data_IF_761583472039
#
_entry.id   IF_761583472039
#
_cell.length_a   1.000
_cell.length_b   1.000
_cell.length_c   1.000
_cell.angle_alpha   90.00
_cell.angle_beta   90.00
_cell.angle_gamma   90.00
#
_symmetry.space_group_name_H-M   'P 1'
#
loop_
_entity.id
_entity.type
_entity.pdbx_description
1 polymer ?
#
# COMPACT_ATOMS: atom_id res chain seq x y z
N UNK A 1 -13.89 29.41 33.58
CA UNK A 1 -13.12 28.63 32.95
C UNK A 1 -12.88 28.70 31.19
N UNK A 2 -14.18 28.67 30.85
CA UNK A 2 -13.92 29.15 29.16
C UNK A 2 -13.43 30.56 28.65
N UNK A 3 -13.88 31.22 29.49
CA UNK A 3 -13.26 32.96 29.37
C UNK A 3 -11.97 32.58 29.68
N UNK A 4 -11.24 32.24 31.43
CA UNK A 4 -10.30 31.98 31.42
C UNK A 4 -9.15 31.55 30.52
N UNK A 5 -9.70 30.31 29.96
CA UNK A 5 -8.71 29.51 29.03
C UNK A 5 -8.49 30.36 27.84
N UNK A 6 -9.54 31.30 27.26
CA UNK A 6 -9.19 31.86 26.18
C UNK A 6 -7.98 32.80 26.08
N UNK A 7 -8.43 33.63 27.54
CA UNK A 7 -7.39 34.73 27.68
C UNK A 7 -6.26 34.41 27.80
N UNK A 8 -5.94 32.94 28.52
CA UNK A 8 -4.64 32.10 28.95
C UNK A 8 -3.81 31.61 27.43
N UNK A 9 -4.66 31.26 26.21
CA UNK A 9 -4.51 30.75 25.38
C UNK A 9 -3.81 32.38 24.27
N UNK A 10 -4.83 33.69 24.45
CA UNK A 10 -4.52 34.59 24.14
C UNK A 10 -3.01 34.91 24.32
N UNK A 11 -2.50 35.00 25.58
CA UNK A 11 -1.29 35.48 26.12
C UNK A 11 -0.40 34.85 25.91
N UNK A 12 -0.48 32.88 25.84
CA UNK A 12 0.77 32.62 25.55
C UNK A 12 0.81 32.25 23.66
N UNK A 13 -0.14 32.69 22.91
CA UNK A 13 0.07 32.62 21.42
C UNK A 13 0.67 33.62 21.49
N UNK A 14 0.49 35.43 22.26
CA UNK A 14 1.19 36.47 21.85
C UNK A 14 2.73 36.97 22.04
N UNK A 15 2.87 35.73 23.37
CA UNK A 15 4.22 36.12 24.32
C UNK A 15 5.33 34.55 22.91
N UNK A 16 4.58 33.95 22.60
CA UNK A 16 5.60 32.88 21.17
C UNK A 16 5.41 33.40 19.95
N UNK A 17 4.81 34.99 19.63
CA UNK A 17 4.70 35.22 17.83
C UNK A 17 6.24 36.52 18.04
N UNK A 18 6.89 35.17 17.90
CA UNK A 18 8.53 35.82 17.80
C UNK A 18 8.86 36.51 16.24
N UNK A 19 7.83 36.15 15.14
CA UNK A 19 8.39 36.63 14.34
C UNK A 19 7.07 37.78 13.71
N UNK A 20 5.94 37.58 14.39
CA UNK A 20 4.51 38.64 14.53
C UNK A 20 4.94 39.89 14.15
N UNK A 21 5.81 40.07 15.59
CA UNK A 21 5.46 41.39 16.15
C UNK A 21 6.84 42.22 15.81
N UNK A 22 6.29 43.63 15.11
CA UNK A 22 7.12 44.48 14.54
C UNK A 22 8.78 44.81 15.31
N UNK A 23 8.26 44.88 16.69
CA UNK A 23 9.54 45.47 17.85
C UNK A 23 10.17 44.11 17.98
N UNK A 24 10.38 42.35 17.65
CA UNK A 24 10.68 41.58 17.64
C UNK A 24 12.46 41.60 16.91
N UNK A 25 13.29 41.27 17.77
CA UNK A 25 14.61 41.12 17.17
C UNK A 25 14.90 39.92 16.12
N UNK A 26 13.92 39.44 16.06
CA UNK A 26 13.75 38.06 15.33
C UNK A 26 13.47 38.46 14.01
N UNK A 27 12.40 39.63 13.55
CA UNK A 27 11.98 39.94 12.59
C UNK A 27 12.64 39.43 11.14
N UNK A 28 13.49 39.54 11.07
CA UNK A 28 14.89 39.33 9.83
C UNK A 28 14.64 37.64 9.17
N UNK A 29 13.94 37.01 10.20
CA UNK A 29 13.71 35.48 9.82
C UNK A 29 12.25 35.53 9.08
N UNK A 30 11.49 36.27 9.27
CA UNK A 30 10.21 36.14 8.56
C UNK A 30 9.76 35.84 7.40
N UNK A 31 10.91 36.47 6.36
CA UNK A 31 10.43 35.63 4.70
C UNK A 31 11.40 34.01 4.94
N UNK A 32 12.19 33.97 5.82
CA UNK A 32 12.21 32.30 5.74
C UNK A 32 10.93 31.39 5.74
N UNK A 33 10.48 31.93 7.70
CA UNK A 33 9.21 31.38 7.74
C UNK A 33 8.45 31.19 7.19
N UNK A 34 8.24 32.02 6.34
CA UNK A 34 6.81 32.25 5.27
C UNK A 34 7.16 31.95 4.39
N UNK A 35 8.59 31.25 3.41
CA UNK A 35 8.83 30.15 2.27
C UNK A 35 8.57 29.16 3.32
N UNK A 36 8.75 28.75 4.32
CA UNK A 36 8.80 27.15 5.10
C UNK A 36 7.49 26.91 5.23
N UNK A 37 6.51 28.00 5.57
CA UNK A 37 5.11 28.15 5.76
C UNK A 37 4.41 27.47 4.27
N UNK A 38 4.65 28.11 3.10
CA UNK A 38 4.60 27.42 1.57
C UNK A 38 4.76 26.30 1.06
N UNK A 39 6.20 25.64 2.11
CA UNK A 39 6.60 24.14 1.42
C UNK A 39 5.85 23.35 2.22
N UNK A 40 5.01 23.36 3.50
CA UNK A 40 4.09 22.45 3.94
C UNK A 40 2.61 23.09 3.40
N UNK A 41 2.49 23.44 2.92
CA UNK A 41 1.36 23.93 2.07
C UNK A 41 0.48 23.19 1.09
N UNK A 42 -0.78 22.87 1.16
CA UNK A 42 -1.55 22.75 -0.45
C UNK A 42 -1.50 23.32 -1.83
N UNK A 43 -1.03 24.38 -1.52
CA UNK A 43 -0.68 25.22 -2.80
C UNK A 43 0.63 24.60 -3.86
N UNK A 44 1.22 23.75 -2.65
CA UNK A 44 2.58 22.87 -3.19
C UNK A 44 2.33 21.43 -3.50
N UNK A 45 1.22 20.97 -2.88
CA UNK A 45 1.18 19.58 -2.60
C UNK A 45 0.07 19.15 -3.44
N UNK A 46 -1.03 19.59 -3.87
CA UNK A 46 -2.03 19.49 -4.37
C UNK A 46 -1.60 19.30 -6.45
N UNK A 47 -1.38 20.26 -6.84
CA UNK A 47 -1.00 20.41 -7.67
C UNK A 47 0.42 19.51 -8.14
N UNK A 48 1.79 19.38 -7.37
CA UNK A 48 2.09 18.04 -6.97
C UNK A 48 1.68 16.81 -7.21
N UNK A 49 0.14 16.35 -6.54
CA UNK A 49 -0.36 15.10 -6.70
C UNK A 49 -0.92 14.59 -7.77
N UNK A 50 -1.52 16.11 -8.31
CA UNK A 50 -2.50 15.55 -10.16
C UNK A 50 -1.30 15.54 -11.15
N UNK A 51 -0.25 16.54 -10.87
CA UNK A 51 0.80 16.04 -11.64
C UNK A 51 1.67 14.59 -11.93
N UNK A 52 1.82 14.37 -10.81
CA UNK A 52 2.26 12.88 -10.58
C UNK A 52 0.81 11.88 -10.69
N UNK A 53 0.02 11.99 -10.73
CA UNK A 53 -1.32 10.87 -11.06
C UNK A 53 -0.94 11.07 -12.84
N UNK A 54 -1.11 11.98 -13.37
CA UNK A 54 -1.27 12.13 -15.06
C UNK A 54 0.41 11.33 -15.39
N UNK A 55 1.25 11.50 -14.88
CA UNK A 55 2.61 11.44 -15.16
C UNK A 55 2.51 9.48 -15.29
N UNK A 56 1.76 8.69 -13.83
CA UNK A 56 1.70 7.32 -13.45
C UNK A 56 0.30 7.05 -13.78
N UNK A 57 -0.60 7.45 -14.71
CA UNK A 57 -1.56 7.58 -15.08
C UNK A 57 -1.91 5.97 -16.14
N UNK A 58 -0.95 5.42 -16.61
CA UNK A 58 -0.67 3.56 -17.19
C UNK A 58 -0.70 3.10 -15.82
N UNK A 59 -0.23 2.96 -15.03
CA UNK A 59 -0.04 1.76 -13.83
C UNK A 59 -0.85 3.07 -12.83
N UNK A 60 -1.81 1.90 -12.43
CA UNK A 60 -2.57 2.13 -10.93
C UNK A 60 -2.11 2.34 -9.62
N UNK A 61 -1.33 0.98 -9.54
CA UNK A 61 -0.34 1.01 -8.69
C UNK A 61 0.70 2.01 -8.00
N UNK A 62 1.57 2.45 -9.39
CA UNK A 62 2.65 3.70 -9.41
C UNK A 62 1.68 4.76 -8.81
N UNK A 63 0.67 5.06 -9.39
CA UNK A 63 -0.28 6.42 -9.02
C UNK A 63 -0.82 6.37 -7.45
N UNK A 64 -1.03 5.16 -7.28
CA UNK A 64 -1.97 4.91 -6.00
C UNK A 64 -1.06 5.76 -4.77
N UNK A 65 0.13 6.26 -4.45
CA UNK A 65 0.16 6.78 -3.49
C UNK A 65 0.28 8.47 -3.93
N UNK A 66 -0.30 9.10 -5.00
CA UNK A 66 -0.56 10.58 -5.46
C UNK A 66 -1.69 10.41 -5.51
N UNK A 67 -3.01 9.40 -5.66
CA UNK A 67 -4.25 9.62 -5.78
C UNK A 67 -4.82 9.67 -4.53
N UNK A 68 -4.03 8.85 -3.35
CA UNK A 68 -4.22 8.56 -1.85
C UNK A 68 -3.89 9.93 -0.96
N UNK A 69 -2.55 10.67 -1.35
CA UNK A 69 -1.89 12.34 -0.96
C UNK A 69 -2.97 13.18 -1.83
N UNK A 70 -3.51 12.96 -2.86
CA UNK A 70 -4.71 14.26 -3.32
C UNK A 70 -6.10 13.75 -2.56
N UNK A 71 -6.80 12.52 -2.27
CA UNK A 71 -7.80 12.33 -1.73
C UNK A 71 -7.37 12.84 -0.26
N UNK A 72 -6.33 12.53 0.12
CA UNK A 72 -6.59 12.80 1.68
C UNK A 72 -6.36 14.35 2.39
N UNK A 73 -5.68 15.25 0.88
CA UNK A 73 -5.83 16.31 0.72
C UNK A 73 -6.52 17.25 1.05
N UNK A 74 -7.76 17.21 -0.10
CA UNK A 74 -8.94 17.08 -0.10
C UNK A 74 -9.93 16.97 0.91
N UNK A 75 -9.64 15.80 1.86
CA UNK A 75 -10.43 15.28 2.67
C UNK A 75 -10.77 16.25 3.98
N UNK A 76 -8.68 16.82 3.96
CA UNK A 76 -8.35 18.17 4.92
C UNK A 76 -9.84 19.18 4.91
N UNK A 77 -9.15 19.42 3.73
CA UNK A 77 -9.82 20.78 3.13
C UNK A 77 -11.31 20.93 3.28
N UNK A 78 -12.20 19.99 2.73
CA UNK A 78 -13.76 19.39 3.46
C UNK A 78 -13.51 19.93 5.01
N UNK A 79 -13.08 18.79 5.61
CA UNK A 79 -13.60 18.48 7.45
C UNK A 79 -13.12 19.98 7.75
N UNK A 80 -12.11 20.34 7.74
CA UNK A 80 -11.33 21.75 8.10
C UNK A 80 -12.24 22.89 7.58
N UNK A 81 -12.77 23.01 6.29
CA UNK A 81 -13.61 24.00 6.22
C UNK A 81 -14.91 23.73 6.73
N UNK A 82 -15.81 22.56 7.02
CA UNK A 82 -16.79 22.73 7.78
C UNK A 82 -16.88 23.20 9.22
N UNK A 83 -15.55 22.59 9.65
CA UNK A 83 -15.34 22.86 11.09
C UNK A 83 -15.31 24.38 11.17
N UNK A 84 -14.54 24.86 10.60
CA UNK A 84 -14.20 26.27 10.76
C UNK A 84 -16.02 27.14 10.48
N UNK A 85 -16.50 26.38 9.53
CA UNK A 85 -17.79 27.35 9.13
C UNK A 85 -18.91 27.12 10.28
N UNK A 86 -18.19 25.95 11.04
CA UNK A 86 -19.41 26.22 12.74
C UNK A 86 -18.62 27.10 13.42
N UNK A 87 -17.39 26.51 13.78
CA UNK A 87 -17.07 27.29 14.93
C UNK A 87 -16.63 28.58 14.96
N UNK A 88 -16.05 29.49 13.48
CA UNK A 88 -16.29 30.72 13.29
C UNK A 88 -15.40 31.63 14.09
N UNK A 89 -14.35 30.65 14.76
CA UNK A 89 -13.54 31.47 15.77
C UNK A 89 -12.85 32.62 14.91
N UNK A 90 -12.39 34.06 15.81
CA UNK A 90 -11.77 35.09 14.81
C UNK A 90 -10.03 35.03 15.09
N UNK A 91 -9.18 34.96 13.92
CA UNK A 91 -7.86 35.46 14.18
C UNK A 91 -7.16 36.22 15.01
N UNK A 92 -6.39 35.99 15.69
CA UNK A 92 -5.29 36.65 16.50
C UNK A 92 -4.87 37.96 15.65
N UNK A 93 -5.19 39.25 16.39
CA UNK A 93 -4.80 40.71 15.92
C UNK A 93 -3.27 41.36 15.59
N UNK A 94 -2.52 40.26 15.79
CA UNK A 94 -1.51 40.25 15.91
C UNK A 94 -0.33 40.55 14.49
N UNK A 95 -1.04 40.30 13.35
CA UNK A 95 -0.54 40.69 11.78
C UNK A 95 -2.06 41.51 10.88
N UNK A 96 -1.63 42.21 10.34
CA UNK A 96 -2.83 42.83 9.44
C UNK A 96 -2.57 42.76 7.69
N UNK A 97 -1.30 42.18 7.36
CA UNK A 97 -0.93 42.54 5.83
C UNK A 97 -1.09 41.22 5.17
N UNK A 98 -0.23 40.10 5.78
CA UNK A 98 0.36 38.92 5.09
C UNK A 98 -0.56 37.57 4.90
N UNK A 99 -2.24 37.65 4.37
CA UNK A 99 -2.56 36.26 3.86
C UNK A 99 -3.67 36.76 3.02
N UNK A 100 -4.10 36.10 1.42
CA UNK A 100 -4.84 36.31 0.75
C UNK A 100 -6.01 35.36 1.13
N UNK A 101 -6.80 35.74 2.20
CA UNK A 101 -7.93 35.13 3.24
C UNK A 101 -8.85 35.32 2.34
N UNK A 102 -9.54 34.23 1.47
CA UNK A 102 -10.52 33.45 1.00
C UNK A 102 -11.15 32.46 1.70
N UNK A 103 -12.83 32.70 1.49
CA UNK A 103 -13.64 31.64 2.54
C UNK A 103 -13.30 31.27 3.85
N UNK A 104 -13.73 30.48 4.47
CA UNK A 104 -13.27 30.16 5.53
C UNK A 104 -12.18 30.00 6.42
N UNK A 105 -11.08 30.64 5.69
CA UNK A 105 -9.59 30.80 6.18
C UNK A 105 -9.75 32.37 7.07
N UNK A 106 -10.54 32.94 7.22
CA UNK A 106 -10.94 34.14 7.87
C UNK A 106 -10.98 33.46 9.46
N UNK A 107 -11.04 32.49 9.66
CA UNK A 107 -11.33 31.62 10.95
C UNK A 107 -10.47 30.76 11.13
N UNK A 108 -9.96 30.93 12.71
CA UNK A 108 -8.69 30.63 13.31
C UNK A 108 -8.78 29.09 13.69
N UNK A 109 -9.61 28.58 13.96
CA UNK A 109 -10.30 27.34 14.55
C UNK A 109 -10.62 26.22 13.64
N UNK A 110 -10.25 24.86 13.12
CA UNK A 110 -9.09 24.53 13.76
C UNK A 110 -7.71 25.06 12.61
N UNK A 111 -7.01 24.61 12.71
CA UNK A 111 -5.24 25.33 11.98
C UNK A 111 -4.95 24.06 11.22
N UNK A 112 -5.98 24.44 10.07
CA UNK A 112 -6.07 23.84 8.31
C UNK A 112 -4.58 23.80 7.91
N UNK A 113 -3.50 24.49 8.54
CA UNK A 113 -2.32 24.75 7.75
C UNK A 113 -1.31 23.46 8.68
N UNK A 114 -1.23 23.52 10.40
CA UNK A 114 -1.04 22.25 10.62
C UNK A 114 -1.52 20.83 10.69
N UNK A 115 -3.08 20.84 10.01
CA UNK A 115 -3.99 19.69 10.05
C UNK A 115 -3.07 18.77 8.51
N UNK A 116 -3.08 19.54 7.28
CA UNK A 116 -2.43 19.14 6.10
C UNK A 116 -0.60 18.92 6.98
N UNK A 117 -0.49 19.96 7.23
CA UNK A 117 1.63 19.58 7.75
C UNK A 117 1.80 18.41 8.51
N UNK A 118 0.37 18.13 9.69
CA UNK A 118 0.49 16.74 10.02
C UNK A 118 0.11 15.45 9.41
N UNK A 119 -0.76 15.80 8.49
CA UNK A 119 -1.23 14.62 7.61
C UNK A 119 -0.09 14.05 6.50
N UNK A 120 0.61 15.00 6.02
CA UNK A 120 1.69 14.87 5.32
C UNK A 120 2.99 14.22 5.66
N UNK A 121 2.90 14.39 6.95
CA UNK A 121 4.13 13.88 7.99
C UNK A 121 3.61 12.68 8.37
N UNK A 122 2.14 12.30 8.78
CA UNK A 122 2.16 10.35 8.79
C UNK A 122 2.64 9.90 7.78
N UNK A 123 1.71 10.77 6.48
CA UNK A 123 1.07 10.00 5.64
C UNK A 123 2.82 9.72 4.81
N UNK A 124 3.73 10.36 4.65
CA UNK A 124 5.24 10.33 4.41
C UNK A 124 5.94 9.10 4.90
N UNK A 125 5.70 9.50 6.38
CA UNK A 125 6.48 8.22 7.17
C UNK A 125 5.71 6.80 7.14
N UNK A 126 4.85 6.23 7.20
CA UNK A 126 3.78 5.18 6.25
C UNK A 126 3.98 4.82 5.45
N UNK A 127 3.24 5.45 4.32
CA UNK A 127 4.02 5.22 3.33
C UNK A 127 5.30 5.01 2.32
N UNK A 128 6.02 5.42 3.42
CA UNK A 128 7.41 5.58 3.62
C UNK A 128 7.89 6.13 1.50
N UNK A 129 6.94 7.52 1.65
CA UNK A 129 7.24 8.06 0.35
C UNK A 129 8.31 8.84 -0.56
N UNK A 130 8.95 9.28 1.00
CA UNK A 130 10.71 9.63 0.34
C UNK A 130 11.84 8.53 1.31
N UNK A 131 11.96 7.32 0.70
CA UNK A 131 12.43 6.38 0.69
C UNK A 131 14.20 6.78 0.93
N UNK A 132 14.52 7.76 0.02
CA UNK A 132 16.46 8.30 0.53
C UNK A 132 16.08 9.47 1.66
N UNK A 133 15.42 9.93 1.87
CA UNK A 133 15.28 10.94 3.10
C UNK A 133 15.10 10.85 4.13
N UNK A 134 15.92 10.66 5.50
CA UNK A 134 15.64 10.11 6.86
C UNK A 134 14.62 10.87 7.21
N UNK A 135 13.58 9.69 8.15
CA UNK A 135 12.73 10.06 8.56
C UNK A 135 12.73 11.85 9.63
N UNK A 136 13.63 12.15 9.99
CA UNK A 136 14.36 12.70 11.17
C UNK A 136 14.47 13.92 10.23
N UNK A 137 14.03 14.05 8.97
CA UNK A 137 14.68 15.54 8.26
C UNK A 137 13.39 15.63 8.06
N UNK A 138 12.22 14.90 7.35
CA UNK A 138 10.93 14.87 7.33
C UNK A 138 10.24 15.71 8.80
N UNK A 139 10.41 15.11 9.58
CA UNK A 139 10.07 15.32 11.22
C UNK A 139 10.40 16.98 11.80
N UNK A 140 11.34 16.84 11.41
CA UNK A 140 11.65 18.42 11.59
C UNK A 140 11.38 19.48 10.78
N UNK A 141 11.42 19.41 9.37
CA UNK A 141 10.75 19.82 8.36
C UNK A 141 9.15 20.14 8.58
N UNK A 142 8.35 19.27 9.02
CA UNK A 142 7.11 19.75 9.61
C UNK A 142 6.91 19.68 10.77
N UNK A 143 7.38 19.63 11.63
CA UNK A 143 7.11 20.39 12.80
C UNK A 143 7.79 21.83 13.11
N UNK A 144 8.87 22.12 12.38
CA UNK A 144 9.00 23.35 12.26
C UNK A 144 7.88 24.16 11.35
N UNK A 145 6.90 23.63 10.45
CA UNK A 145 6.00 24.19 9.99
C UNK A 145 5.27 24.27 10.87
N UNK A 146 4.66 23.25 11.30
CA UNK A 146 3.88 23.73 12.36
C UNK A 146 3.93 24.22 13.77
N UNK A 147 5.22 24.37 13.96
CA UNK A 147 5.73 25.86 14.52
C UNK A 147 5.45 26.73 14.14
N UNK A 148 5.58 27.29 13.06
CA UNK A 148 5.43 28.45 12.38
C UNK A 148 4.24 29.04 12.91
N UNK A 149 3.27 28.56 13.09
CA UNK A 149 2.06 29.00 12.95
C UNK A 149 1.67 29.75 13.92
N UNK A 150 2.07 29.67 15.44
CA UNK A 150 2.53 30.52 16.45
C UNK A 150 3.45 31.65 16.32
N UNK A 151 4.66 30.81 16.05
CA UNK A 151 5.28 31.88 15.91
C UNK A 151 5.46 33.28 14.71
N UNK A 152 4.92 33.13 13.85
CA UNK A 152 3.86 33.99 13.46
C UNK A 152 2.91 34.61 13.86
N UNK A 153 2.39 34.33 14.26
CA UNK A 153 0.91 34.81 15.18
C UNK A 153 -0.37 34.81 14.61
N UNK A 154 -0.33 33.85 13.43
CA UNK A 154 -1.39 33.70 12.43
C UNK A 154 -2.68 32.70 13.19
N UNK A 155 -2.16 31.76 14.81
CA UNK A 155 -3.43 30.91 15.01
C UNK A 155 -3.11 30.83 16.57
N UNK A 156 -3.82 30.79 17.51
CA UNK A 156 -3.62 30.47 18.91
C UNK A 156 -3.12 28.65 19.09
N UNK A 157 -2.61 28.81 20.40
CA UNK A 157 -1.79 27.44 20.48
C UNK A 157 -3.25 26.25 20.39
N UNK A 158 -4.30 26.72 20.65
CA UNK A 158 -5.06 25.48 21.18
C UNK A 158 -6.04 25.40 19.59
N UNK A 159 -5.34 26.47 18.49
CA UNK A 159 -5.83 25.85 17.60
C UNK A 159 -5.19 25.22 16.44
N UNK A 160 -3.78 25.30 17.34
CA UNK A 160 -3.13 24.52 16.35
C UNK A 160 -2.73 22.38 16.98
N UNK A 161 -2.89 22.94 18.31
CA UNK A 161 -3.24 21.42 19.05
C UNK A 161 -4.36 20.77 18.66
N UNK A 162 -5.47 21.50 17.59
CA UNK A 162 -6.73 20.78 17.39
C UNK A 162 -6.18 20.81 16.14
N UNK A 163 -5.46 21.52 15.09
CA UNK A 163 -4.74 21.02 14.03
C UNK A 163 -3.97 19.91 13.70
N UNK A 164 -3.21 19.57 15.12
CA UNK A 164 -2.28 17.90 15.05
C UNK A 164 -3.55 17.07 15.17
N UNK A 165 -4.39 16.67 16.19
CA UNK A 165 -5.48 15.55 16.14
C UNK A 165 -5.96 15.67 14.99
N UNK A 166 -6.81 16.54 14.34
CA UNK A 166 -7.27 16.20 13.00
C UNK A 166 -6.37 15.68 12.20
N UNK A 167 -5.34 16.62 11.91
CA UNK A 167 -3.91 15.41 10.52
C UNK A 167 -3.74 14.26 11.27
N UNK A 168 -3.94 13.97 12.41
CA UNK A 168 -3.49 12.47 12.89
C UNK A 168 -4.59 11.97 12.14
N UNK A 169 -5.67 12.06 12.96
CA UNK A 169 -7.27 11.64 12.35
C UNK A 169 -7.56 11.36 10.88
N UNK A 170 -7.42 12.35 10.13
CA UNK A 170 -7.30 12.28 8.32
C UNK A 170 -6.43 11.42 7.77
N UNK A 171 -5.04 11.42 8.18
CA UNK A 171 -3.99 10.51 8.24
C UNK A 171 -4.09 9.07 8.23
N UNK A 172 -4.74 8.84 9.90
CA UNK A 172 -5.67 7.40 10.30
C UNK A 172 -6.59 6.77 9.25
N UNK A 173 -7.30 7.76 9.12
CA UNK A 173 -9.05 7.83 8.09
C UNK A 173 -8.31 7.36 6.43
N UNK A 174 -7.18 7.86 5.99
CA UNK A 174 -6.96 7.78 4.34
C UNK A 174 -6.15 6.17 4.33
N UNK A 175 -5.24 6.10 5.28
CA UNK A 175 -4.50 5.12 4.98
C UNK A 175 -5.80 3.49 5.71
N UNK A 176 -6.44 3.69 6.43
CA UNK A 176 -7.19 2.23 6.49
C UNK A 176 -8.57 2.28 5.60
N UNK A 177 -8.62 3.29 4.59
CA UNK A 177 -9.46 3.21 3.48
C UNK A 177 -9.01 3.11 2.48
N UNK A 178 -7.39 3.15 2.37
CA UNK A 178 -6.38 2.51 1.08
C UNK A 178 -6.48 0.94 1.27
N UNK A 179 -6.68 0.53 -0.13
CA UNK A 179 -6.77 -0.77 -0.51
C UNK A 179 -5.75 -1.74 0.01
N UNK A 180 -5.71 -1.77 1.48
CA UNK A 180 -4.33 -2.46 2.07
C UNK A 180 -4.38 -4.23 1.41
N UNK A 181 -3.76 -4.50 0.90
CA UNK A 181 -3.22 -5.45 0.80
C UNK A 181 -2.48 -7.11 1.46
N UNK A 182 -3.49 -7.13 2.41
CA UNK A 182 -3.16 -8.07 3.68
C UNK A 182 -3.12 -9.78 2.43
N UNK A 183 -1.98 -9.95 2.58
CA UNK A 183 -1.63 -11.72 2.23
C UNK A 183 -1.79 -12.63 3.09
N UNK A 184 -1.70 -14.00 2.75
CA UNK A 184 -1.80 -14.59 4.05
C UNK A 184 -1.72 -16.06 3.13
N UNK A 185 -0.42 -16.72 3.36
CA UNK A 185 -0.42 -17.96 3.69
C UNK A 185 -1.07 -19.19 3.96
N UNK A 186 -1.89 -19.95 3.48
CA UNK A 186 -2.32 -21.31 3.73
C UNK A 186 -1.39 -22.49 3.35
N UNK A 187 -0.80 -22.93 4.74
CA UNK A 187 0.31 -23.95 3.95
C UNK A 187 -0.78 -25.39 4.33
N UNK A 188 -0.39 -26.15 3.51
CA UNK A 188 -2.33 -27.27 3.38
C UNK A 188 -1.24 -27.98 4.16
N UNK A 189 0.17 -28.49 4.93
CA UNK A 189 0.81 -29.46 5.67
C UNK A 189 0.19 -29.10 7.16
N UNK A 190 -0.07 -27.72 7.02
CA UNK A 190 -0.68 -27.03 8.77
C UNK A 190 -1.81 -27.99 9.11
N UNK A 191 -2.68 -28.51 8.54
CA UNK A 191 -3.83 -29.25 8.31
C UNK A 191 -3.31 -30.92 8.86
N UNK A 192 -2.15 -31.33 8.92
CA UNK A 192 -2.08 -32.01 9.21
C UNK A 192 -0.97 -32.41 10.34
N UNK A 193 -0.93 -31.38 10.92
CA UNK A 193 0.09 -31.32 12.79
C UNK A 193 -0.63 -32.12 13.21
N UNK A 194 0.52 -32.62 14.53
CA UNK A 194 -0.36 -33.81 15.57
C UNK A 194 -1.14 -33.24 16.57
N UNK A 195 -0.53 -31.93 17.10
CA UNK A 195 -0.76 -31.71 17.63
C UNK A 195 -1.62 -30.30 17.53
N UNK A 196 -3.08 -30.02 18.37
CA UNK A 196 -4.51 -29.93 18.15
C UNK A 196 -4.22 -28.02 18.68
N UNK A 197 -3.54 -27.93 18.68
CA UNK A 197 -2.71 -26.11 19.19
C UNK A 197 -2.26 -25.84 17.97
N UNK A 198 -1.26 -26.32 17.22
CA UNK A 198 -0.58 -26.37 16.75
C UNK A 198 -1.16 -26.73 14.82
N UNK A 199 -2.59 -27.16 15.02
CA UNK A 199 -3.00 -28.10 13.86
C UNK A 199 -3.48 -26.42 12.81
N UNK A 200 -3.84 -26.37 11.89
CA UNK A 200 -4.91 -25.44 11.04
C UNK A 200 -5.46 -25.90 10.10
N UNK A 201 -6.98 -25.90 10.20
CA UNK A 201 -7.26 -26.22 8.87
C UNK A 201 -8.21 -25.06 8.27
N UNK A 202 -8.84 -25.48 6.46
CA UNK A 202 -9.50 -23.80 6.63
C UNK A 202 -10.35 -23.24 7.31
N UNK A 203 -11.53 -24.32 8.20
CA UNK A 203 -12.37 -23.76 8.65
C UNK A 203 -12.07 -23.17 9.46
N UNK A 204 -10.82 -22.84 10.12
CA UNK A 204 -10.17 -22.08 11.34
C UNK A 204 -9.20 -21.14 10.85
N UNK A 205 -9.91 -20.49 9.66
CA UNK A 205 -9.25 -19.32 9.20
C UNK A 205 -10.43 -18.09 9.35
N UNK A 206 -10.52 -16.82 10.16
CA UNK A 206 -10.96 -16.14 9.79
C UNK A 206 -11.00 -15.80 8.48
N UNK A 207 -12.37 -15.21 7.94
CA UNK A 207 -12.13 -14.78 6.37
C UNK A 207 -12.05 -13.51 6.37
N UNK A 208 -12.34 -12.47 7.43
CA UNK A 208 -11.90 -11.08 7.59
C UNK A 208 -10.43 -10.74 8.22
N UNK A 209 -9.70 -11.55 8.67
CA UNK A 209 -8.23 -11.36 8.88
C UNK A 209 -7.33 -11.08 7.62
N UNK A 210 -7.60 -11.70 6.49
CA UNK A 210 -6.66 -11.32 5.10
C UNK A 210 -7.94 -10.94 4.29
N UNK A 211 -7.16 -9.93 3.04
CA UNK A 211 -7.73 -9.74 2.18
C UNK A 211 -7.34 -10.80 0.45
N UNK A 212 -6.41 -11.61 1.19
CA UNK A 212 -5.58 -12.47 0.07
C UNK A 212 -5.38 -13.10 0.82
N UNK A 213 -5.77 -15.36 0.51
CA UNK A 213 -5.03 -16.40 1.06
C UNK A 213 -4.12 -17.11 0.16
N UNK A 214 -2.73 -16.99 -0.04
CA UNK A 214 -2.34 -17.75 -0.90
C UNK A 214 -2.23 -19.13 -0.56
N UNK A 215 -2.61 -20.02 -1.13
CA UNK A 215 -2.62 -21.90 -0.69
C UNK A 215 -1.32 -22.37 -0.80
N UNK A 216 -0.44 -22.48 0.05
CA UNK A 216 0.82 -23.41 -0.20
C UNK A 216 0.60 -25.04 -0.41
N UNK A 217 0.60 -25.81 -1.12
CA UNK A 217 1.47 -25.04 -2.57
C UNK A 217 0.62 -26.47 -3.72
N UNK A 218 0.60 -25.50 -4.81
CA UNK A 218 0.71 -26.85 -6.03
C UNK A 218 1.63 -27.03 -6.59
N UNK A 219 2.34 -27.65 -7.44
CA UNK A 219 3.65 -28.45 -8.21
C UNK A 219 3.16 -28.02 -9.45
N UNK A 220 4.35 -27.39 -10.11
CA UNK A 220 4.68 -27.43 -11.44
C UNK A 220 5.18 -28.84 -11.87
N UNK A 221 4.32 -29.73 -13.09
CA UNK A 221 5.16 -30.68 -13.80
C UNK A 221 5.91 -30.76 -15.14
N UNK A 222 6.65 -31.65 -15.00
CA UNK A 222 7.18 -31.19 -16.70
C UNK A 222 6.50 -31.70 -17.99
N UNK A 223 5.18 -31.81 -17.67
CA UNK A 223 4.06 -31.91 -18.57
C UNK A 223 3.95 -31.16 -19.05
N UNK A 224 4.13 -29.48 -18.46
CA UNK A 224 3.80 -28.27 -18.32
C UNK A 224 2.41 -27.98 -17.67
N UNK A 225 1.78 -28.74 -16.66
CA UNK A 225 0.68 -28.08 -15.90
C UNK A 225 0.88 -27.72 -14.40
N UNK A 226 -0.25 -27.24 -13.95
CA UNK A 226 -0.12 -27.29 -12.37
C UNK A 226 -0.79 -28.92 -12.08
N UNK A 227 0.08 -28.96 -11.00
CA UNK A 227 -0.95 -30.50 -10.28
C UNK A 227 -0.70 -29.61 -8.64
N UNK A 228 -1.56 -30.64 -8.03
CA UNK A 228 -1.67 -30.17 -6.52
C UNK A 228 -0.39 -31.03 -6.03
N UNK A 229 0.06 -30.42 -4.72
CA UNK A 229 0.99 -30.89 -3.82
C UNK A 229 1.12 -32.36 -3.38
N UNK A 230 -0.33 -32.58 -2.71
CA UNK A 230 -1.24 -33.91 -2.49
C UNK A 230 -2.58 -34.16 -2.83
N UNK A 231 -2.67 -35.46 -2.49
CA UNK A 231 -4.16 -35.61 -3.16
C UNK A 231 -5.21 -34.96 -2.50
N UNK A 232 -4.90 -34.76 -1.01
CA UNK A 232 -5.87 -34.38 -0.14
C UNK A 232 -6.49 -32.83 -0.43
N UNK A 233 -5.45 -32.31 -1.61
CA UNK A 233 -5.61 -30.76 -1.93
C UNK A 233 -7.24 -30.33 -2.56
N UNK A 234 -7.41 -31.73 -3.55
CA UNK A 234 -8.26 -32.06 -4.64
C UNK A 234 -10.04 -32.36 -4.11
N UNK A 235 -9.23 -33.63 -3.36
CA UNK A 235 -10.12 -34.89 -2.86
C UNK A 235 -10.45 -34.93 -1.46
N UNK A 236 -11.54 -34.42 -0.76
CA UNK A 236 -11.83 -35.73 0.66
C UNK A 236 -11.21 -36.55 0.84
N UNK A 237 -10.87 -37.49 2.09
CA UNK A 237 -10.76 -38.68 2.06
C UNK A 237 -11.88 -39.77 2.36
N UNK A 238 -12.68 -39.13 2.62
CA UNK A 238 -13.93 -39.77 2.29
C UNK A 238 -14.32 -39.74 0.67
N UNK A 239 -15.48 -40.56 0.35
CA UNK A 239 -16.69 -40.13 -1.03
C UNK A 239 -16.90 -38.81 -1.13
N UNK A 240 -17.72 -38.22 0.14
CA UNK A 240 -18.67 -37.38 0.10
C UNK A 240 -17.73 -35.58 0.76
N UNK A 241 -16.63 -36.29 1.20
CA UNK A 241 -15.33 -34.98 1.79
C UNK A 241 -14.80 -34.05 0.76
N UNK A 242 -14.96 -32.79 0.91
CA UNK A 242 -13.97 -31.83 0.19
C UNK A 242 -12.37 -31.93 -0.02
N UNK A 243 -12.16 -32.11 -0.60
CA UNK A 243 -10.28 -31.15 -1.03
C UNK A 243 -9.63 -29.66 -0.13
N UNK A 244 -8.82 -30.01 0.28
CA UNK A 244 -8.24 -28.19 0.90
C UNK A 244 -8.75 -27.27 0.65
N UNK A 245 -8.65 -27.76 -1.24
CA UNK A 245 -9.02 -26.14 -2.42
C UNK A 245 -10.27 -26.18 -1.94
N UNK A 246 -10.96 -26.81 -1.78
CA UNK A 246 -12.71 -26.23 -2.17
C UNK A 246 -12.91 -25.68 -0.96
N UNK A 247 -12.35 -26.39 0.92
CA UNK A 247 -12.40 -25.86 1.71
C UNK A 247 -12.19 -23.90 2.02
N UNK A 248 -11.05 -24.18 1.62
CA UNK A 248 -10.61 -22.42 1.39
C UNK A 248 -11.25 -21.86 0.68
N UNK A 249 -11.80 -22.20 -0.55
CA UNK A 249 -12.51 -21.18 -1.19
C UNK A 249 -13.57 -21.31 -0.57
N UNK A 250 -14.24 -21.94 0.03
CA UNK A 250 -15.54 -21.71 0.43
C UNK A 250 -15.55 -20.71 1.77
N UNK A 251 -14.64 -20.16 2.21
CA UNK A 251 -14.23 -18.88 3.20
C UNK A 251 -14.82 -17.62 2.41
N UNK A 252 -15.40 -17.78 0.92
CA UNK A 252 -15.68 -16.52 0.16
C UNK A 252 -17.04 -16.25 0.06
N UNK A 253 -17.69 -18.05 0.89
CA UNK A 253 -19.46 -17.28 1.19
C UNK A 253 -19.51 -16.90 2.37
N UNK A 254 -18.50 -16.40 3.13
CA UNK A 254 -18.21 -15.90 4.73
C UNK A 254 -18.08 -14.56 3.75
N UNK A 255 -16.81 -14.04 2.90
CA UNK A 255 -16.49 -12.98 2.63
C UNK A 255 -16.33 -12.99 1.21
N UNK A 256 -17.31 -12.39 0.22
CA UNK A 256 -17.53 -12.07 -0.94
C UNK A 256 -15.96 -11.60 -1.39
N UNK A 257 -15.61 -10.78 -0.62
CA UNK A 257 -14.81 -9.91 -1.45
C UNK A 257 -13.09 -10.59 -1.35
N UNK A 258 -12.97 -11.61 -0.34
CA UNK A 258 -11.85 -12.45 0.15
C UNK A 258 -11.39 -13.51 -1.24
N UNK A 259 -10.29 -13.01 -1.48
CA UNK A 259 -9.21 -13.50 -3.10
C UNK A 259 -8.53 -14.61 -2.17
N UNK A 260 -8.58 -15.32 -3.30
CA UNK A 260 -7.78 -16.97 -3.06
C UNK A 260 -6.88 -17.56 -4.02
N UNK A 261 -5.61 -17.63 -3.97
CA UNK A 261 -4.55 -17.93 -5.04
C UNK A 261 -3.81 -18.99 -4.93
N UNK A 262 -3.80 -19.50 -5.82
CA UNK A 262 -2.47 -21.25 -6.02
C UNK A 262 -1.38 -20.35 -5.62
N UNK A 263 -0.91 -20.63 -5.13
CA UNK A 263 0.98 -20.55 -4.81
C UNK A 263 1.59 -22.20 -5.42
N UNK A 264 2.56 -21.27 -6.34
CA UNK A 264 3.06 -22.69 -7.30
C UNK A 264 4.60 -22.82 -6.88
N UNK A 265 5.08 -24.36 -7.08
CA UNK A 265 6.35 -23.91 -6.22
C UNK A 265 6.94 -23.77 -4.69
N UNK A 266 7.91 -22.87 -4.06
CA UNK A 266 8.28 -23.15 -2.96
C UNK A 266 9.45 -24.01 -3.01
N UNK A 267 9.94 -24.00 -1.76
CA UNK A 267 11.35 -24.58 -1.53
C UNK A 267 11.71 -25.89 -2.25
N UNK A 268 10.45 -26.68 -1.56
CA UNK A 268 10.46 -28.37 -1.95
C UNK A 268 10.08 -28.50 -3.07
N UNK A 269 9.49 -27.48 -4.63
CA UNK A 269 9.31 -27.84 -5.85
C UNK A 269 9.87 -27.09 -6.51
N UNK A 270 11.18 -26.61 -5.93
CA UNK A 270 12.28 -25.74 -6.87
C UNK A 270 12.65 -26.37 -8.42
N UNK A 271 13.21 -25.20 -9.02
CA UNK A 271 13.44 -24.99 -10.84
C UNK A 271 12.76 -25.97 -11.58
N UNK A 272 12.84 -27.10 -11.28
CA UNK A 272 12.81 -28.67 -12.09
C UNK A 272 11.80 -28.21 -13.66
N UNK A 273 10.93 -27.86 -12.64
CA UNK A 273 9.46 -27.48 -13.78
C UNK A 273 9.61 -27.15 -14.12
N UNK A 274 9.76 -24.94 -13.60
CA UNK A 274 9.96 -23.91 -14.07
C UNK A 274 11.33 -24.14 -15.18
N UNK A 275 12.39 -24.35 -15.41
CA UNK A 275 13.38 -24.84 -16.25
C UNK A 275 12.41 -24.96 -17.64
N UNK A 276 11.67 -26.09 -17.35
CA UNK A 276 10.87 -26.91 -18.85
C UNK A 276 9.99 -25.87 -19.00
N UNK A 277 9.09 -24.87 -18.45
CA UNK A 277 8.15 -24.35 -18.56
C UNK A 277 8.97 -22.96 -19.16
N UNK A 278 9.90 -22.58 -18.10
CA UNK A 278 10.88 -21.40 -19.15
C UNK A 278 11.63 -21.47 -20.04
N UNK A 279 11.58 -22.68 -20.79
CA UNK A 279 12.22 -23.35 -21.85
C UNK A 279 12.11 -22.45 -23.11
N UNK A 280 10.88 -22.30 -23.72
CA UNK A 280 10.72 -21.74 -24.91
C UNK A 280 9.40 -21.11 -25.04
N UNK A 281 8.96 -20.16 -26.30
CA UNK A 281 7.46 -20.24 -26.26
C UNK A 281 6.85 -20.68 -26.01
N UNK A 282 6.26 -21.66 -26.92
CA UNK A 282 5.64 -22.50 -27.08
C UNK A 282 5.38 -23.93 -25.64
N UNK A 283 6.48 -24.15 -24.34
CA UNK A 283 6.05 -24.39 -23.30
C UNK A 283 5.78 -23.77 -22.32
N UNK A 284 6.08 -22.23 -22.45
CA UNK A 284 5.70 -20.84 -22.08
C UNK A 284 3.50 -20.71 -22.19
N UNK A 285 3.31 -21.20 -23.68
CA UNK A 285 2.08 -20.94 -23.84
C UNK A 285 1.34 -21.78 -23.40
N UNK A 286 2.29 -23.18 -23.47
CA UNK A 286 0.78 -24.20 -23.38
C UNK A 286 0.89 -24.41 -21.45
N UNK A 287 1.99 -24.23 -20.77
CA UNK A 287 2.04 -24.21 -19.28
C UNK A 287 0.55 -22.76 -18.68
N UNK A 288 0.84 -21.92 -19.63
CA UNK A 288 -0.28 -20.62 -19.27
C UNK A 288 -1.80 -20.79 -19.72
N UNK A 289 -1.80 -21.81 -20.66
CA UNK A 289 -3.20 -22.24 -20.88
C UNK A 289 -3.48 -23.63 -19.82
N UNK A 290 -2.84 -24.44 -19.63
CA UNK A 290 -2.89 -25.52 -18.52
C UNK A 290 -3.62 -24.88 -17.15
N UNK A 291 -2.97 -23.32 -17.34
CA UNK A 291 -2.77 -22.97 -15.82
C UNK A 291 -4.40 -21.64 -15.93
N UNK A 292 -4.61 -21.46 -16.81
CA UNK A 292 -6.02 -21.20 -16.84
C UNK A 292 -7.08 -22.07 -16.23
N UNK A 293 -7.13 -23.43 -17.35
CA UNK A 293 -8.12 -24.36 -17.25
C UNK A 293 -7.61 -24.76 -15.44
N UNK A 294 -6.32 -24.95 -15.38
CA UNK A 294 -6.51 -25.54 -13.37
C UNK A 294 -7.27 -24.75 -12.80
N UNK A 295 -7.15 -23.59 -12.38
CA UNK A 295 -7.47 -22.52 -11.56
C UNK A 295 -8.64 -22.09 -11.82
N UNK A 296 -9.34 -22.01 -12.97
CA UNK A 296 -10.75 -21.70 -13.31
C UNK A 296 -11.62 -23.54 -12.62
N UNK A 297 -11.06 -24.41 -13.25
CA UNK A 297 -11.55 -25.66 -12.89
C UNK A 297 -11.89 -25.84 -11.01
N UNK A 298 -11.10 -25.36 -10.22
CA UNK A 298 -10.69 -25.55 -9.31
C UNK A 298 -11.40 -23.64 -8.49
N UNK A 299 -11.92 -22.86 -9.08
CA UNK A 299 -12.56 -21.73 -9.25
C UNK A 299 -11.19 -20.68 -8.23
N UNK A 300 -10.30 -20.93 -8.39
CA UNK A 300 -8.96 -19.77 -7.93
C UNK A 300 -9.28 -18.63 -8.57
N UNK A 301 -9.03 -17.16 -7.34
CA UNK A 301 -8.81 -15.89 -8.37
C UNK A 301 -7.54 -16.08 -9.08
N UNK A 302 -6.79 -16.58 -8.87
CA UNK A 302 -5.37 -16.32 -9.42
C UNK A 302 -4.17 -17.51 -9.14
N UNK A 303 -3.22 -17.33 -9.71
CA UNK A 303 -1.87 -17.60 -9.51
C UNK A 303 -0.62 -16.78 -8.68
N UNK A 304 -0.29 -17.07 -7.88
CA UNK A 304 1.15 -16.78 -7.26
C UNK A 304 2.42 -18.14 -7.60
N UNK A 305 3.53 -17.16 -8.47
CA UNK A 305 4.48 -17.87 -8.63
C UNK A 305 5.77 -17.92 -7.45
N UNK A 306 5.88 -18.90 -6.66
CA UNK A 306 6.56 -19.30 -5.79
C UNK A 306 8.31 -19.54 -6.39
N UNK A 307 8.72 -19.21 -7.56
CA UNK A 307 10.31 -20.11 -7.86
C UNK A 307 11.26 -19.29 -7.13
N UNK A 308 11.49 -20.64 -6.74
CA UNK A 308 13.13 -20.11 -5.66
C UNK A 308 14.00 -21.37 -6.25
N UNK A 309 14.92 -20.62 -7.38
CA UNK A 309 15.01 -19.31 -7.94
C UNK A 309 14.97 -19.24 -9.25
N UNK A 310 14.44 -18.41 -10.04
CA UNK A 310 15.22 -18.24 -11.05
C UNK A 310 16.46 -17.32 -11.68
N UNK A 311 17.75 -18.17 -11.91
CA UNK A 311 19.01 -17.68 -12.15
C UNK A 311 19.59 -18.24 -10.68
N UNK A 312 19.15 -19.10 -10.32
CA UNK A 312 19.61 -19.99 -8.99
C UNK A 312 20.44 -21.13 -9.57
N UNK A 313 21.88 -20.98 -9.89
CA UNK A 313 22.21 -22.56 -10.15
C UNK A 313 22.47 -23.38 -8.87
N UNK A 314 22.62 -23.21 -8.03
CA UNK A 314 22.15 -23.09 -6.63
C UNK A 314 20.96 -24.45 -6.48
N UNK A 315 20.38 -23.77 -6.73
CA UNK A 315 19.03 -24.47 -6.60
C UNK A 315 18.63 -25.13 -8.02
N UNK A 316 19.38 -25.67 -8.64
CA UNK A 316 19.29 -25.76 -9.86
C UNK A 316 18.67 -25.25 -11.03
N UNK A 317 18.53 -23.90 -11.27
CA UNK A 317 17.96 -23.23 -12.15
C UNK A 317 19.45 -22.99 -13.15
N UNK A 318 18.03 -23.60 -14.95
CA UNK A 318 19.38 -23.06 -15.86
C UNK A 318 19.45 -22.16 -16.34
N UNK A 319 20.53 -21.77 -17.52
CA UNK A 319 20.78 -20.21 -17.80
C UNK A 319 20.06 -19.45 -18.42
N UNK A 320 19.02 -20.36 -19.38
CA UNK A 320 17.69 -19.31 -19.83
C UNK A 320 16.68 -18.62 -18.84
N UNK A 321 16.65 -19.11 -17.87
CA UNK A 321 16.05 -19.28 -16.71
C UNK A 321 14.99 -17.74 -16.52
N UNK A 322 16.35 -16.71 -16.22
CA UNK A 322 16.08 -15.18 -15.73
C UNK A 322 15.25 -14.41 -17.09
N UNK A 323 15.41 -14.88 -18.46
CA UNK A 323 15.28 -13.93 -19.27
C UNK A 323 13.40 -15.27 -19.60
N UNK A 324 13.48 -16.34 -19.63
CA UNK A 324 12.47 -17.32 -19.26
C UNK A 324 11.37 -16.62 -17.75
N UNK A 325 12.15 -16.38 -17.39
CA UNK A 325 10.66 -16.08 -16.33
C UNK A 325 9.93 -14.73 -16.67
N UNK A 326 10.79 -14.05 -17.38
CA UNK A 326 9.99 -12.73 -17.49
C UNK A 326 8.92 -12.97 -18.81
N UNK A 327 9.43 -13.76 -19.63
CA UNK A 327 8.40 -14.38 -20.92
C UNK A 327 7.48 -15.07 -20.41
N UNK A 328 7.74 -15.73 -19.47
CA UNK A 328 6.41 -16.57 -18.60
C UNK A 328 5.77 -15.72 -18.11
N UNK A 329 6.42 -14.66 -17.29
CA UNK A 329 4.91 -13.72 -16.37
C UNK A 329 4.48 -12.73 -17.37
N UNK A 330 5.12 -12.24 -18.27
CA UNK A 330 4.26 -11.64 -19.79
C UNK A 330 2.99 -12.62 -20.38
N UNK A 331 3.81 -13.73 -20.60
CA UNK A 331 2.67 -14.34 -21.50
C UNK A 331 1.69 -14.69 -20.30
N UNK A 332 1.61 -15.09 -19.33
CA UNK A 332 0.62 -15.67 -18.34
C UNK A 332 -0.12 -14.03 -17.92
N UNK A 333 0.07 -12.71 -18.11
CA UNK A 333 -0.84 -11.90 -17.58
C UNK A 333 -1.36 -11.61 -19.25
N UNK A 334 -0.63 -12.11 -20.58
CA UNK A 334 -1.47 -11.60 -21.27
C UNK A 334 -2.87 -12.47 -21.77
N UNK A 335 -2.47 -13.92 -21.48
CA UNK A 335 -3.72 -15.50 -21.61
C UNK A 335 -4.55 -14.86 -20.18
N UNK A 336 -4.39 -14.60 -19.32
CA UNK A 336 -5.53 -14.40 -18.10
C UNK A 336 -6.23 -12.88 -18.45
N UNK A 337 -5.60 -11.72 -19.06
CA UNK A 337 -6.56 -10.65 -20.14
C UNK A 337 -7.32 -11.35 -21.01
N UNK A 338 -6.66 -12.11 -21.73
CA UNK A 338 -7.02 -12.47 -22.94
C UNK A 338 -8.96 -13.48 -22.72
N UNK A 339 -8.46 -14.22 -21.27
CA UNK A 339 -9.63 -15.10 -21.11
C UNK A 339 -10.52 -14.49 -20.38
N UNK A 340 -10.26 -13.37 -19.16
CA UNK A 340 -11.56 -12.33 -18.68
C UNK A 340 -11.85 -11.63 -20.05
N UNK A 341 -11.51 -11.16 -21.31
CA UNK A 341 -12.34 -10.39 -22.22
C UNK A 341 -12.80 -11.61 -22.94
N UNK A 342 -12.69 -12.69 -23.32
CA UNK A 342 -13.67 -13.76 -23.96
C UNK A 342 -14.42 -14.49 -23.29
N UNK A 343 -14.10 -14.36 -22.26
CA UNK A 343 -15.49 -15.32 -20.56
C UNK A 343 -16.50 -13.90 -20.48
N UNK A 344 -15.92 -13.00 -20.31
CA UNK A 344 -16.78 -11.68 -19.15
C UNK A 344 -16.37 -12.21 -17.75
N UNK A 345 -15.46 -13.01 -17.82
CA UNK A 345 -14.94 -13.25 -16.38
C UNK A 345 -14.03 -12.30 -15.49
N UNK A 346 -13.73 -11.98 -14.38
CA UNK A 346 -13.47 -10.77 -13.93
C UNK A 346 -11.45 -12.06 -13.83
N UNK A 347 -10.62 -11.05 -14.21
CA UNK A 347 -9.50 -11.73 -14.86
C UNK A 347 -8.73 -12.15 -13.89
N UNK A 348 -8.08 -13.19 -14.14
CA UNK A 348 -6.91 -14.13 -12.82
C UNK A 348 -6.04 -12.88 -12.17
N UNK A 349 -5.91 -12.86 -11.44
CA UNK A 349 -4.41 -12.16 -10.65
C UNK A 349 -3.52 -12.81 -10.81
N UNK A 350 -2.18 -12.31 -10.96
CA UNK A 350 -1.31 -13.39 -11.10
C UNK A 350 -0.05 -12.34 -10.72
N UNK A 351 0.79 -13.00 -9.43
CA UNK A 351 1.42 -12.49 -8.61
C UNK A 351 2.73 -13.71 -8.39
N UNK A 352 3.36 -13.20 -7.57
CA UNK A 352 4.57 -14.04 -6.83
C UNK A 352 5.21 -13.52 -5.53
N UNK A 353 6.09 -14.52 -5.31
CA UNK A 353 6.95 -14.55 -4.02
C UNK A 353 8.47 -14.31 -4.82
N UNK A 354 9.32 -13.45 -4.00
CA UNK A 354 10.63 -12.36 -4.42
C UNK A 354 11.81 -12.75 -3.51
N UNK A 355 12.45 -12.90 -3.50
CA UNK A 355 13.92 -12.62 -2.62
C UNK A 355 14.09 -11.86 -2.90
N UNK A 356 13.88 -11.06 -1.00
CA UNK A 356 15.08 -9.67 -0.60
C UNK A 356 15.94 -10.17 -1.07
N UNK A 357 17.14 -10.98 -0.98
CA UNK A 357 18.43 -10.84 -1.06
C UNK A 357 19.35 -10.41 -3.00
N UNK A 358 19.90 -9.39 -2.88
CA UNK A 358 20.70 -8.46 -4.03
C UNK A 358 21.34 -9.47 -4.99
N UNK A 359 22.00 -10.69 -4.71
CA UNK A 359 22.37 -11.20 -5.61
C UNK A 359 21.73 -12.53 -6.10
N UNK A 360 20.41 -13.08 -5.72
CA UNK A 360 19.24 -13.13 -6.19
C UNK A 360 18.14 -12.30 -6.97
N UNK A 361 18.17 -11.24 -6.67
CA UNK A 361 17.54 -10.65 -7.88
C UNK A 361 18.48 -9.81 -8.83
N UNK A 362 19.26 -9.91 -8.98
CA UNK A 362 20.54 -9.12 -9.76
C UNK A 362 20.75 -10.46 -11.02
N UNK A 363 20.80 -12.17 -10.63
CA UNK A 363 20.56 -13.20 -11.23
C UNK A 363 19.41 -13.60 -11.49
N UNK A 364 18.54 -13.57 -11.34
CA UNK A 364 16.86 -14.03 -11.70
C UNK A 364 15.90 -12.90 -12.12
N UNK A 365 15.92 -11.82 -11.75
CA UNK A 365 15.00 -11.25 -12.21
C UNK A 365 14.91 -9.96 -13.38
N UNK A 366 14.45 -9.27 -14.27
CA UNK A 366 14.13 -8.33 -14.96
C UNK A 366 13.33 -7.25 -13.79
N UNK A 367 13.50 -7.00 -13.12
CA UNK A 367 12.19 -6.40 -12.01
C UNK A 367 11.56 -5.39 -12.62
N UNK A 368 12.04 -4.38 -13.67
CA UNK A 368 11.10 -3.38 -14.55
C UNK A 368 10.29 -3.86 -15.82
N UNK A 369 10.70 -4.97 -15.80
CA UNK A 369 9.65 -6.14 -17.43
C UNK A 369 8.68 -6.39 -16.51
N UNK A 370 9.14 -7.31 -15.23
CA UNK A 370 8.41 -7.99 -14.25
C UNK A 370 6.94 -7.68 -13.69
N UNK A 371 7.58 -6.11 -13.02
CA UNK A 371 6.43 -5.57 -12.05
C UNK A 371 5.68 -4.86 -13.08
N UNK A 372 5.73 -4.95 -14.64
CA UNK A 372 4.62 -4.23 -15.56
C UNK A 372 3.95 -5.46 -16.05
N UNK A 373 3.71 -6.72 -15.26
CA UNK A 373 2.98 -7.97 -15.72
C UNK A 373 1.86 -8.42 -14.22
N UNK A 374 3.01 -8.28 -13.50
CA UNK A 374 2.63 -8.74 -12.32
C UNK A 374 1.46 -7.76 -11.46
N UNK A 375 0.31 -8.29 -10.86
CA UNK A 375 -0.57 -7.26 -10.19
C UNK A 375 -0.12 -6.39 -8.95
N UNK A 376 1.24 -6.58 -8.25
CA UNK A 376 1.24 -7.88 -6.85
C UNK A 376 2.07 -8.86 -7.32
N UNK A 377 3.39 -9.40 -6.78
CA UNK A 377 4.35 -8.52 -5.62
C UNK A 377 3.94 -9.07 -4.53
N UNK A 378 4.84 -9.13 -4.08
CA UNK A 378 5.49 -9.87 -2.87
C UNK A 378 6.96 -10.53 -2.54
N UNK A 379 7.67 -9.86 -1.02
CA UNK A 379 9.49 -9.59 -1.27
C UNK A 379 9.06 -10.19 0.16
N UNK A 380 10.23 -11.55 -0.13
CA UNK A 380 10.09 -12.65 0.96
C UNK A 380 11.66 -11.93 2.01
N UNK A 381 11.31 -11.06 2.81
CA UNK A 381 11.82 -10.25 3.58
C UNK A 381 12.32 -11.35 4.76
N UNK A 382 12.00 -12.48 5.19
CA UNK A 382 12.17 -13.57 6.21
C UNK A 382 12.65 -14.55 5.23
N UNK A 383 13.62 -16.01 5.69
CA UNK A 383 13.93 -16.96 4.96
C UNK A 383 13.27 -18.12 6.14
#
# INVERSE_FOLDING_TARGET
>A
MLKTFHAYDQDLSFRWALFGRLNSRYIHLRKLVIALEFSGSGYVWIPYSLIMIELYRTSINEAMPFILLFTGLMYDIAIIGITKSIIRRPRPKINHDDVLSIGPDKFSFPSGHTSRAVFLLFYFIETNFFQQIPKSVIISWLGSVVASRILLGRHYVSDVLAGVLFGIFECTTIVHLSPLVARCYFANWAAKRSDNISRLTPEEIDPFLCTHINFAFGKVLESLTIAPSEEDDIKGWTLNSKGMYERVIKLKETNPDLRVLLSVGGWTHASRGFNDVSKNAANIKTFAANSIKFLRDNKFDGLDLDWEYPGAKDQGAEPHTKTGYTKLVKKLSEMFQQEAEQTGKEKLLLTCATAAARHRIEAGYEVSELCKSFDFVSVMTCN
#
